data_IF_333490970075
#
_entry.id   IF_333490970075
#
_cell.length_a   1.000
_cell.length_b   1.000
_cell.length_c   1.000
_cell.angle_alpha   90.00
_cell.angle_beta   90.00
_cell.angle_gamma   90.00
#
_symmetry.space_group_name_H-M   'P 1'
#
loop_
_entity.id
_entity.type
_entity.pdbx_description
1 polymer ?
#
# COMPACT_ATOMS: atom_id res chain seq x y z
N UNK A 1 13.31 36.12 -14.96
CA UNK A 1 12.73 34.72 -14.81
C UNK A 1 10.96 34.51 -15.38
N UNK A 2 10.59 34.79 -16.33
CA UNK A 2 9.39 34.66 -16.78
C UNK A 2 8.10 34.01 -16.13
N UNK A 3 7.61 34.42 -15.07
CA UNK A 3 6.45 33.54 -14.31
C UNK A 3 6.02 32.66 -15.17
N UNK A 4 5.57 32.78 -15.79
CA UNK A 4 4.32 32.00 -16.75
C UNK A 4 4.90 30.92 -17.26
N UNK A 5 6.85 30.85 -17.38
CA UNK A 5 7.60 29.72 -18.39
C UNK A 5 7.81 28.63 -16.88
N UNK A 6 7.81 28.80 -15.67
CA UNK A 6 8.16 28.33 -14.80
C UNK A 6 6.74 26.98 -14.53
N UNK A 7 5.54 27.17 -14.62
CA UNK A 7 4.72 26.28 -14.24
C UNK A 7 4.37 25.33 -15.71
N UNK A 8 4.44 25.99 -17.06
CA UNK A 8 4.42 25.21 -18.26
C UNK A 8 5.43 23.89 -18.02
N UNK A 9 7.32 24.52 -17.56
CA UNK A 9 8.04 23.14 -17.63
C UNK A 9 7.96 22.88 -16.17
N UNK A 10 7.46 22.83 -15.00
CA UNK A 10 7.46 22.90 -13.47
C UNK A 10 6.25 21.32 -13.77
N UNK A 11 5.10 21.82 -13.83
CA UNK A 11 3.96 21.24 -14.05
C UNK A 11 3.72 19.82 -13.82
N UNK A 12 4.69 19.22 -15.01
CA UNK A 12 4.76 17.97 -15.49
C UNK A 12 5.71 17.23 -14.55
N UNK A 13 7.08 17.52 -14.66
CA UNK A 13 7.85 17.21 -13.55
C UNK A 13 7.23 16.86 -12.23
N UNK A 14 6.73 17.67 -11.72
CA UNK A 14 6.14 18.03 -10.23
C UNK A 14 5.38 17.02 -10.44
N UNK A 15 4.06 16.69 -11.15
CA UNK A 15 3.27 15.50 -11.08
C UNK A 15 3.92 14.52 -11.05
N UNK A 16 4.97 14.41 -12.26
CA UNK A 16 5.76 12.69 -12.13
C UNK A 16 6.74 12.78 -10.96
N UNK A 17 7.36 13.50 -10.31
CA UNK A 17 7.80 13.40 -8.84
C UNK A 17 6.83 12.69 -7.82
N UNK A 18 5.77 13.50 -8.16
CA UNK A 18 4.58 13.48 -7.10
C UNK A 18 3.89 12.56 -7.27
N UNK A 19 3.82 11.81 -8.35
CA UNK A 19 3.26 10.48 -8.43
C UNK A 19 4.49 9.30 -8.17
N UNK A 20 5.17 9.34 -8.46
CA UNK A 20 6.44 8.67 -8.35
C UNK A 20 6.50 7.80 -6.55
N UNK A 21 6.66 9.28 -6.14
CA UNK A 21 6.96 8.89 -4.71
C UNK A 21 5.70 8.47 -3.88
N UNK A 22 4.36 9.08 -4.68
CA UNK A 22 3.01 8.02 -4.21
C UNK A 22 3.07 6.57 -4.11
N UNK A 23 3.67 6.42 -5.78
CA UNK A 23 4.31 4.89 -5.37
C UNK A 23 4.98 4.18 -4.83
N UNK A 24 6.08 4.72 -4.55
CA UNK A 24 7.33 4.26 -3.43
C UNK A 24 6.54 4.21 -1.93
N UNK A 25 5.90 4.69 -1.51
CA UNK A 25 5.19 5.04 -0.49
C UNK A 25 4.00 4.06 -0.26
N UNK A 26 3.28 3.98 -1.50
CA UNK A 26 2.19 2.93 -1.16
C UNK A 26 3.20 1.73 -1.47
N UNK A 27 4.18 1.20 -2.14
CA UNK A 27 4.68 -0.24 -1.88
C UNK A 27 5.31 -0.51 -0.84
N UNK A 28 5.83 0.64 0.23
CA UNK A 28 6.48 0.71 1.38
C UNK A 28 5.26 0.57 2.25
N UNK A 29 4.52 1.28 2.42
CA UNK A 29 3.35 0.98 3.28
C UNK A 29 2.52 -0.41 3.17
N UNK A 30 2.38 -0.99 2.10
CA UNK A 30 2.32 -2.35 2.06
C UNK A 30 3.06 -3.54 2.29
N UNK A 31 4.09 -3.39 2.86
CA UNK A 31 5.24 -3.97 3.25
C UNK A 31 4.61 -4.20 5.18
N UNK A 32 4.48 -4.98 5.63
CA UNK A 32 4.24 -5.77 6.88
C UNK A 32 5.59 -6.49 7.69
N UNK A 33 6.09 -6.30 7.03
CA UNK A 33 7.48 -7.60 7.57
C UNK A 33 8.46 -6.70 7.89
N UNK A 34 8.97 -5.12 7.40
CA UNK A 34 9.34 -3.94 7.36
C UNK A 34 8.85 -3.14 8.49
N UNK A 35 8.00 -2.83 8.83
CA UNK A 35 7.33 -1.70 9.53
C UNK A 35 6.39 -2.25 10.56
N UNK A 36 6.75 -1.22 11.94
CA UNK A 36 5.95 -1.52 12.69
C UNK A 36 4.18 -0.85 12.35
N UNK A 37 3.53 -1.35 13.46
CA UNK A 37 1.94 -0.39 13.15
C UNK A 37 2.08 1.35 13.16
N UNK A 38 3.04 1.69 13.72
CA UNK A 38 3.15 3.40 13.53
C UNK A 38 3.51 3.73 12.47
N UNK A 39 4.67 2.80 12.21
CA UNK A 39 5.40 3.46 10.58
C UNK A 39 4.66 3.29 9.88
N UNK A 40 3.57 2.16 9.41
CA UNK A 40 2.70 2.09 8.51
C UNK A 40 1.60 3.17 8.31
N UNK A 41 1.12 3.66 9.72
CA UNK A 41 0.56 4.59 9.38
C UNK A 41 0.81 5.72 8.94
N UNK A 42 2.06 6.55 9.30
CA UNK A 42 2.84 7.03 8.90
C UNK A 42 2.70 7.30 7.23
N UNK A 43 3.55 6.24 6.46
CA UNK A 43 3.64 5.69 5.28
C UNK A 43 2.36 5.84 4.51
N UNK A 44 0.86 4.99 5.42
CA UNK A 44 0.27 5.56 4.72
C UNK A 44 -0.76 6.96 4.48
N UNK A 45 0.02 7.99 5.29
CA UNK A 45 -0.70 9.64 5.54
C UNK A 45 0.12 9.97 4.17
N UNK A 46 1.83 9.89 4.39
CA UNK A 46 2.91 10.35 3.60
C UNK A 46 2.34 10.19 1.84
N UNK A 47 1.62 8.78 1.60
CA UNK A 47 0.90 8.18 0.29
C UNK A 47 -0.22 9.14 -0.03
N UNK A 48 -1.10 9.18 0.70
CA UNK A 48 -2.08 10.40 0.18
C UNK A 48 -1.73 11.95 0.10
N UNK A 49 -1.11 11.80 1.05
CA UNK A 49 -0.55 13.57 0.77
C UNK A 49 -0.09 13.24 -0.33
N UNK A 50 1.06 12.86 -0.92
CA UNK A 50 1.17 12.75 -1.95
C UNK A 50 0.46 12.57 -3.48
N UNK A 51 -0.45 11.89 -3.41
CA UNK A 51 -1.28 11.15 -4.25
C UNK A 51 -2.22 12.27 -4.43
N UNK A 52 -2.45 13.22 -3.44
CA UNK A 52 -3.16 14.49 -3.74
C UNK A 52 -2.20 15.73 -4.43
N UNK A 53 -1.59 15.61 -3.72
CA UNK A 53 -0.44 16.62 -4.58
C UNK A 53 0.32 16.05 -6.11
N UNK A 54 -0.08 14.93 -6.77
CA UNK A 54 0.22 14.10 -7.41
C UNK A 54 -1.11 14.56 -8.62
N UNK A 55 -1.93 14.75 -7.70
CA UNK A 55 -3.54 15.43 -8.55
C UNK A 55 -3.61 16.65 -9.17
N UNK A 56 -3.33 17.57 -7.53
CA UNK A 56 -3.37 18.99 -7.59
C UNK A 56 -1.89 19.12 -8.80
N UNK A 57 -0.88 18.83 -8.78
CA UNK A 57 0.17 19.10 -10.09
C UNK A 57 -0.17 18.36 -11.51
N UNK A 58 -1.18 17.44 -11.79
CA UNK A 58 -1.12 17.28 -12.83
C UNK A 58 -2.76 18.16 -12.90
N UNK A 59 -3.55 18.58 -12.72
CA UNK A 59 -4.21 19.60 -12.75
C UNK A 59 -3.76 20.73 -13.09
N UNK A 60 -3.18 21.28 -12.74
CA UNK A 60 -2.12 22.41 -13.07
C UNK A 60 -1.17 22.37 -14.48
N UNK A 61 -0.47 20.77 -14.58
CA UNK A 61 0.21 20.69 -16.18
C UNK A 61 -1.24 20.86 -17.35
N UNK A 62 -2.02 19.97 -16.77
CA UNK A 62 -3.01 19.75 -18.07
C UNK A 62 -3.69 21.47 -18.16
N UNK A 63 -3.78 22.44 -17.23
CA UNK A 63 -4.67 23.42 -17.30
C UNK A 63 -3.90 24.28 -18.11
N UNK A 64 -2.18 24.05 -17.63
CA UNK A 64 -1.43 25.31 -18.20
C UNK A 64 -1.15 24.65 -19.52
N UNK A 65 -1.23 23.39 -20.47
CA UNK A 65 -1.25 23.10 -21.17
C UNK A 65 -2.31 23.39 -22.64
N UNK A 66 -3.08 23.61 -22.28
CA UNK A 66 -4.79 23.72 -22.72
C UNK A 66 -4.89 25.34 -22.85
N UNK A 67 -4.55 25.62 -21.47
CA UNK A 67 -4.28 27.30 -21.94
C UNK A 67 -3.18 27.68 -22.99
N UNK A 68 -1.87 27.57 -22.99
CA UNK A 68 -1.32 27.59 -23.96
C UNK A 68 -1.37 27.16 -25.19
N UNK A 69 -2.76 26.41 -25.75
CA UNK A 69 -2.50 25.74 -27.00
C UNK A 69 -1.87 24.54 -27.36
N UNK A 70 -0.69 24.67 -25.89
CA UNK A 70 0.10 23.43 -26.26
C UNK A 70 -0.61 22.01 -26.75
N UNK A 71 -2.35 21.43 -25.78
CA UNK A 71 -3.20 20.62 -26.46
C UNK A 71 -4.80 20.63 -26.69
N UNK A 72 -5.08 20.37 -27.77
CA UNK A 72 -6.65 20.66 -27.47
C UNK A 72 -7.21 20.45 -26.54
N UNK A 73 -8.30 20.92 -26.03
CA UNK A 73 -9.46 20.40 -25.00
C UNK A 73 -9.76 19.01 -25.21
N UNK A 74 -9.90 18.74 -26.59
CA UNK A 74 -10.69 16.86 -27.22
C UNK A 74 -9.76 16.52 -27.21
N UNK A 75 -8.07 16.81 -27.33
CA UNK A 75 -7.12 15.68 -27.50
C UNK A 75 -6.95 15.53 -25.35
N UNK A 76 -7.77 16.36 -24.86
CA UNK A 76 -6.96 16.00 -23.28
C UNK A 76 -8.06 15.19 -23.04
N UNK A 77 -9.18 15.32 -23.14
CA UNK A 77 -10.53 14.43 -22.71
C UNK A 77 -10.67 13.36 -23.07
N UNK A 78 -10.40 12.90 -24.86
CA UNK A 78 -10.05 11.94 -25.38
C UNK A 78 -8.70 11.36 -25.80
N UNK A 79 -8.67 10.13 -25.12
CA UNK A 79 -7.02 9.65 -25.45
C UNK A 79 -6.89 9.57 -26.58
N UNK A 80 -5.76 9.65 -27.60
CA UNK A 80 -5.18 9.80 -29.16
C UNK A 80 -6.74 10.19 -29.94
N UNK A 81 -8.00 11.25 -29.13
CA UNK A 81 -8.68 11.65 -30.46
C UNK A 81 -7.67 12.18 -31.58
N UNK A 82 -6.70 12.93 -31.39
CA UNK A 82 -5.58 13.40 -32.72
C UNK A 82 -4.90 12.55 -33.55
N UNK A 83 -4.59 11.03 -32.71
CA UNK A 83 -4.30 10.19 -33.63
C UNK A 83 -3.19 9.47 -32.83
N UNK A 84 -2.61 8.52 -33.45
CA UNK A 84 -1.97 7.32 -32.33
C UNK A 84 -0.21 7.69 -33.11
N UNK A 85 0.80 8.14 -34.10
CA UNK A 85 1.50 8.66 -34.46
C UNK A 85 2.16 10.21 -33.43
N UNK A 86 3.59 10.32 -33.62
CA UNK A 86 4.34 11.09 -33.08
C UNK A 86 4.08 11.94 -31.94
N UNK A 87 3.58 13.12 -32.36
CA UNK A 87 3.03 14.10 -31.03
C UNK A 87 1.94 14.03 -30.48
N UNK A 88 0.70 13.65 -31.45
CA UNK A 88 -0.66 13.53 -30.96
C UNK A 88 -0.61 12.43 -30.70
N UNK A 89 -0.01 10.70 -30.70
CA UNK A 89 0.29 9.80 -29.62
C UNK A 89 0.66 10.02 -28.64
N UNK A 90 1.73 10.71 -28.48
CA UNK A 90 2.06 11.18 -26.96
C UNK A 90 1.34 11.79 -25.91
N UNK A 91 0.75 13.19 -26.34
CA UNK A 91 -0.23 13.94 -25.98
C UNK A 91 -1.46 12.72 -25.38
N UNK A 92 -1.84 11.74 -26.39
CA UNK A 92 -2.72 10.28 -25.81
C UNK A 92 -2.32 9.64 -25.04
N UNK A 93 -1.25 9.40 -25.26
CA UNK A 93 -0.40 8.73 -23.40
C UNK A 93 -0.47 9.69 -22.49
N UNK A 94 -0.29 11.13 -22.40
CA UNK A 94 -0.25 11.58 -21.39
C UNK A 94 -1.77 11.94 -20.42
N UNK A 95 -2.99 11.98 -21.64
CA UNK A 95 -4.38 11.67 -21.07
C UNK A 95 -4.82 10.54 -20.43
N UNK A 96 -4.08 9.32 -21.24
CA UNK A 96 -4.35 8.13 -20.57
C UNK A 96 -3.92 7.86 -19.10
N UNK A 97 -2.56 8.33 -19.04
CA UNK A 97 -2.07 8.62 -17.93
C UNK A 97 -3.19 9.21 -16.90
N UNK A 98 -2.96 10.49 -17.20
CA UNK A 98 -4.08 11.19 -16.16
C UNK A 98 -5.32 10.40 -15.74
N UNK A 99 -6.20 9.73 -16.74
CA UNK A 99 -7.22 8.74 -16.53
C UNK A 99 -6.94 7.51 -15.43
N UNK A 100 -5.65 6.87 -15.91
CA UNK A 100 -5.31 5.91 -14.62
C UNK A 100 -4.96 6.36 -13.65
N UNK A 101 -4.33 7.60 -13.00
CA UNK A 101 -4.00 8.32 -11.91
C UNK A 101 -5.37 8.90 -11.07
N UNK A 102 -6.29 9.60 -11.92
CA UNK A 102 -8.25 9.66 -11.10
C UNK A 102 -8.49 8.15 -10.89
N UNK A 103 -8.29 6.91 -11.78
CA UNK A 103 -8.85 5.81 -11.65
C UNK A 103 -8.38 5.20 -10.11
N UNK A 104 -6.94 5.70 -10.22
CA UNK A 104 -6.30 4.95 -9.00
C UNK A 104 -6.84 5.60 -7.73
N UNK A 105 -6.71 6.90 -8.07
CA UNK A 105 -6.96 7.76 -6.53
C UNK A 105 -8.58 7.74 -6.71
N UNK A 106 -9.46 7.93 -7.16
CA UNK A 106 -10.88 6.91 -7.47
C UNK A 106 -11.14 5.78 -6.00
N UNK A 107 -10.37 4.52 -6.57
CA UNK A 107 -10.02 3.42 -6.15
C UNK A 107 -9.26 3.78 -4.81
N UNK A 108 -8.80 4.86 -4.61
CA UNK A 108 -7.85 5.01 -2.85
C UNK A 108 -8.77 5.52 -1.80
N UNK A 109 -10.13 6.39 -2.21
CA UNK A 109 -10.68 6.76 -1.63
C UNK A 109 -11.92 5.81 -1.80
N UNK A 110 -12.43 5.14 -2.47
CA UNK A 110 -13.26 4.16 -2.46
C UNK A 110 -13.00 2.78 -1.66
N UNK A 111 -11.90 2.52 -0.87
CA UNK A 111 -11.41 1.59 -0.97
C UNK A 111 -12.56 0.75 0.43
N UNK A 112 -12.90 1.66 1.09
CA UNK A 112 -14.05 1.11 2.64
C UNK A 112 -14.73 0.70 1.71
N UNK A 113 -15.76 0.64 0.46
CA UNK A 113 -16.41 -0.14 -0.29
C UNK A 113 -16.12 -1.13 -0.24
N UNK A 114 -14.76 -1.31 -0.90
CA UNK A 114 -14.40 -3.21 -1.09
C UNK A 114 -14.10 -3.57 -0.03
N UNK A 115 -13.57 -3.34 1.10
CA UNK A 115 -13.39 -4.01 2.82
C UNK A 115 -13.87 -4.77 3.17
N UNK A 116 -15.62 -5.01 2.63
CA UNK A 116 -16.20 -5.78 3.31
C UNK A 116 -16.77 -6.81 2.02
N UNK A 117 -16.63 -6.59 1.07
CA UNK A 117 -17.46 -7.46 0.26
C UNK A 117 -16.69 -9.08 -0.18
N UNK A 118 -15.81 -9.59 0.43
CA UNK A 118 -15.31 -10.63 0.68
C UNK A 118 -13.92 -10.53 -0.67
N UNK A 119 -12.87 -11.99 -0.84
CA UNK A 119 -11.84 -11.69 -1.63
C UNK A 119 -11.97 -11.48 -2.48
N UNK A 120 -13.41 -11.67 -3.65
CA UNK A 120 -13.23 -11.69 -5.23
C UNK A 120 -13.57 -9.68 -4.93
N UNK A 121 -13.85 -9.02 -4.54
CA UNK A 121 -14.45 -7.48 -4.23
C UNK A 121 -12.12 -6.81 -4.25
N UNK A 122 -12.03 -7.56 -2.71
CA UNK A 122 -10.67 -6.87 -2.60
C UNK A 122 -9.37 -7.59 -3.53
N UNK A 123 -9.49 -8.53 -5.05
CA UNK A 123 -9.15 -8.70 -5.86
C UNK A 123 -9.35 -7.62 -6.74
N UNK A 124 -10.38 -6.97 -7.02
CA UNK A 124 -10.28 -6.24 -7.78
C UNK A 124 -10.09 -4.92 -6.99
N UNK A 125 -10.66 -4.43 -6.71
CA UNK A 125 -9.53 -3.14 -5.48
C UNK A 125 -8.21 -3.18 -6.07
N UNK A 126 -7.64 -4.05 -5.72
CA UNK A 126 -6.07 -4.13 -6.46
C UNK A 126 -5.63 -3.86 -7.40
N UNK A 127 -6.44 -4.64 -8.04
CA UNK A 127 -6.55 -4.70 -9.64
C UNK A 127 -6.53 -3.28 -10.14
N UNK A 128 -7.99 -2.64 -9.74
CA UNK A 128 -8.05 -0.83 -10.24
C UNK A 128 -7.07 -0.50 -10.04
N UNK A 129 -6.58 -0.30 -8.33
CA UNK A 129 -5.61 0.47 -7.59
C UNK A 129 -4.18 0.19 -8.38
N UNK A 130 -3.58 -0.54 -8.85
CA UNK A 130 -2.94 -1.25 -9.61
C UNK A 130 -2.12 -0.39 -11.13
N UNK A 131 -3.33 -0.01 -11.68
CA UNK A 131 -3.87 0.72 -12.54
C UNK A 131 -2.32 2.29 -12.32
N UNK A 132 -2.12 2.34 -11.16
CA UNK A 132 -1.20 3.59 -11.11
C UNK A 132 -0.26 3.35 -11.35
N UNK A 133 0.53 2.26 -11.27
CA UNK A 133 1.98 1.44 -11.73
C UNK A 133 1.62 1.41 -13.66
N UNK A 134 0.36 1.53 -14.44
CA UNK A 134 0.36 2.01 -15.59
C UNK A 134 0.79 3.08 -16.00
N UNK A 135 -0.34 4.21 -14.95
CA UNK A 135 -0.11 5.56 -15.08
C UNK A 135 1.15 6.37 -14.83
N UNK A 136 1.92 5.57 -14.32
CA UNK A 136 3.55 6.18 -14.24
C UNK A 136 4.29 5.76 -15.62
N UNK A 137 4.22 4.86 -15.97
CA UNK A 137 4.83 4.11 -17.02
C UNK A 137 4.20 4.87 -18.45
N UNK A 138 3.36 5.38 -18.59
CA UNK A 138 2.15 6.51 -19.88
C UNK A 138 2.86 7.75 -19.18
N UNK A 139 3.09 8.23 -17.84
CA UNK A 139 3.00 9.52 -18.04
C UNK A 139 4.62 9.94 -18.01
N UNK A 140 5.92 8.63 -17.87
CA UNK A 140 7.12 8.32 -17.97
C UNK A 140 6.89 8.90 -20.15
N UNK A 141 6.85 7.72 -20.69
CA UNK A 141 6.47 8.06 -21.81
C UNK A 141 6.23 8.78 -22.48
N UNK A 142 5.25 9.70 -21.90
CA UNK A 142 4.61 10.82 -22.62
C UNK A 142 5.87 12.01 -22.11
N UNK A 143 5.72 12.10 -20.51
CA UNK A 143 7.06 13.41 -20.73
C UNK A 143 8.42 13.31 -21.47
N UNK A 144 8.76 12.25 -21.42
CA UNK A 144 10.33 11.91 -21.94
C UNK A 144 10.07 12.35 -22.95
N UNK A 145 9.37 11.53 -24.05
CA UNK A 145 9.46 11.72 -25.65
C UNK A 145 7.89 13.14 -25.67
N UNK A 146 7.39 13.78 -25.68
CA UNK A 146 6.73 14.92 -25.68
C UNK A 146 7.50 16.10 -26.41
N UNK A 147 8.71 16.07 -27.02
CA UNK A 147 9.61 17.18 -27.69
C UNK A 147 10.15 18.20 -26.97
N UNK A 148 10.83 18.27 -26.18
CA UNK A 148 11.53 19.64 -25.30
C UNK A 148 12.99 18.71 -24.85
N UNK A 149 13.59 19.51 -25.73
CA UNK A 149 15.41 19.63 -25.03
C UNK A 149 15.06 19.84 -23.26
N UNK A 150 15.83 18.67 -22.55
CA UNK A 150 15.66 18.54 -21.66
C UNK A 150 16.93 19.50 -20.64
N UNK A 151 16.35 20.24 -20.05
CA UNK A 151 17.08 20.84 -18.66
C UNK A 151 17.48 20.02 -18.14
N UNK A 152 18.94 20.25 -17.49
CA UNK A 152 19.47 18.79 -16.94
C UNK A 152 19.25 18.80 -15.55
N UNK A 153 18.24 19.34 -14.73
CA UNK A 153 17.45 19.53 -13.55
C UNK A 153 16.35 18.92 -14.07
N UNK A 154 15.55 18.51 -15.26
CA UNK A 154 14.54 18.19 -15.63
C UNK A 154 14.91 16.55 -15.66
N UNK A 155 16.07 15.98 -16.30
CA UNK A 155 16.58 15.12 -16.82
C UNK A 155 17.35 14.31 -15.14
N UNK A 156 17.45 15.21 -14.46
CA UNK A 156 17.70 14.72 -13.02
C UNK A 156 17.04 13.98 -11.90
N UNK A 157 15.64 14.80 -12.47
CA UNK A 157 14.19 14.44 -11.91
C UNK A 157 13.66 13.04 -12.09
N UNK A 158 13.92 12.99 -13.57
CA UNK A 158 13.69 11.46 -14.29
C UNK A 158 14.40 11.15 -13.82
N UNK A 159 15.57 10.84 -13.98
CA UNK A 159 16.50 9.85 -13.11
C UNK A 159 16.01 9.11 -11.92
N UNK A 160 15.91 10.06 -11.25
CA UNK A 160 15.48 9.94 -10.13
C UNK A 160 13.98 9.88 -9.45
N UNK A 161 13.82 9.75 -10.20
CA UNK A 161 12.15 8.63 -10.42
C UNK A 161 12.29 7.24 -10.50
N UNK A 162 13.19 6.99 -11.71
CA UNK A 162 13.73 5.12 -11.95
C UNK A 162 14.17 4.96 -10.76
N UNK A 163 15.26 5.72 -10.27
CA UNK A 163 16.16 5.41 -9.18
C UNK A 163 15.48 4.98 -8.06
N UNK A 164 13.96 6.01 -7.68
CA UNK A 164 13.61 5.41 -6.65
C UNK A 164 12.51 4.54 -6.33
N UNK A 165 12.00 4.07 -7.55
CA UNK A 165 11.19 3.04 -8.02
C UNK A 165 11.90 1.46 -7.72
N UNK A 166 13.40 1.74 -8.50
CA UNK A 166 14.30 0.47 -8.16
C UNK A 166 14.76 0.54 -6.91
N UNK A 167 15.06 1.44 -6.36
CA UNK A 167 15.26 1.18 -4.96
C UNK A 167 14.13 0.30 -4.15
N UNK A 168 12.74 0.98 -4.42
CA UNK A 168 11.61 0.28 -3.76
C UNK A 168 11.11 -0.90 -4.01
N UNK A 169 11.35 -1.40 -5.01
CA UNK A 169 11.66 -2.51 -5.48
C UNK A 169 12.37 -3.59 -5.05
N UNK A 170 13.89 -2.95 -5.24
CA UNK A 170 15.28 -3.96 -5.09
C UNK A 170 14.75 -4.27 -2.90
N UNK A 171 14.53 -3.07 -2.66
CA UNK A 171 14.50 -3.17 -1.03
C UNK A 171 12.95 -4.38 -1.06
N UNK A 172 11.98 -3.84 -1.46
CA UNK A 172 10.52 -5.21 -1.49
C UNK A 172 11.14 -6.56 -1.92
N UNK A 173 12.04 -6.68 -2.51
CA UNK A 173 12.38 -7.93 -3.21
C UNK A 173 13.59 -8.30 -2.59
N UNK A 174 14.35 -8.12 -1.85
CA UNK A 174 15.73 -8.35 -1.20
C UNK A 174 15.80 -7.96 0.20
N UNK A 175 15.02 -6.92 0.70
CA UNK A 175 15.08 -6.23 2.13
C UNK A 175 14.42 -6.44 2.99
N UNK A 176 14.83 -6.91 4.40
CA UNK A 176 13.75 -7.12 5.51
C UNK A 176 13.56 -8.52 5.54
N UNK A 177 12.91 -9.14 5.08
CA UNK A 177 12.65 -10.78 5.45
C UNK A 177 14.23 -11.42 5.87
N UNK A 178 15.25 -11.49 4.74
CA UNK A 178 16.35 -11.46 5.04
C UNK A 178 17.27 -11.40 6.25
N UNK A 179 17.18 -10.00 6.56
CA UNK A 179 17.95 -9.55 7.37
C UNK A 179 17.29 -9.57 9.38
N UNK A 180 16.33 -9.34 9.29
CA UNK A 180 15.22 -10.35 10.16
C UNK A 180 15.34 -11.38 10.55
N UNK A 181 15.37 -12.51 9.65
CA UNK A 181 15.74 -13.77 9.85
C UNK A 181 16.97 -14.10 10.26
N UNK A 182 18.12 -13.10 10.20
CA UNK A 182 19.73 -13.31 10.32
C UNK A 182 19.63 -12.82 12.00
N UNK A 183 18.65 -11.93 12.24
CA UNK A 183 18.86 -11.14 13.33
C UNK A 183 17.65 -12.39 14.76
N UNK A 184 17.24 -12.48 14.18
CA UNK A 184 16.13 -13.26 14.74
C UNK A 184 16.71 -14.98 14.88
N UNK A 185 17.43 -15.34 14.28
CA UNK A 185 17.95 -16.62 14.33
C UNK A 185 19.34 -16.48 14.99
N UNK A 186 20.31 -15.69 14.80
CA UNK A 186 21.10 -15.17 16.05
C UNK A 186 20.60 -15.00 17.37
N UNK A 187 19.78 -14.27 17.90
CA UNK A 187 18.87 -14.36 18.74
C UNK A 187 18.57 -15.47 19.56
N UNK A 188 18.31 -16.14 18.61
CA UNK A 188 17.43 -18.04 19.54
C UNK A 188 18.81 -18.99 19.44
N UNK A 189 19.82 -18.77 18.67
CA UNK A 189 20.92 -19.49 18.64
C UNK A 189 22.01 -18.96 20.00
N UNK A 190 21.76 -17.62 20.37
CA UNK A 190 22.16 -17.36 21.73
C UNK A 190 21.60 -17.89 22.90
N UNK A 191 20.03 -17.68 22.07
CA UNK A 191 19.37 -18.02 23.95
C UNK A 191 19.50 -19.44 23.84
N UNK A 192 19.39 -20.74 22.74
CA UNK A 192 19.88 -21.96 22.98
C UNK A 192 21.20 -21.93 23.69
N UNK A 193 22.08 -21.68 23.73
CA UNK A 193 23.52 -21.52 24.14
C UNK A 193 23.29 -21.13 25.68
N UNK A 194 22.53 -19.67 25.86
CA UNK A 194 22.69 -19.31 27.28
C UNK A 194 21.88 -20.43 28.15
N UNK A 195 21.17 -20.92 27.60
CA UNK A 195 20.02 -22.02 28.10
C UNK A 195 20.43 -23.09 28.99
N UNK A 196 21.80 -23.73 28.73
CA UNK A 196 22.53 -24.60 28.84
C UNK A 196 23.31 -24.78 29.90
N UNK A 197 22.49 -24.25 31.42
CA UNK A 197 22.96 -24.40 32.52
C UNK A 197 22.80 -26.00 33.07
N UNK A 198 23.71 -26.84 33.81
CA UNK A 198 23.52 -27.64 33.96
C UNK A 198 22.24 -28.08 34.69
N UNK A 199 21.33 -28.73 34.18
CA UNK A 199 20.06 -29.31 34.95
C UNK A 199 20.30 -29.72 36.42
N UNK A 200 19.96 -29.00 37.40
CA UNK A 200 20.39 -30.14 38.74
C UNK A 200 18.98 -31.11 39.19
N UNK A 201 19.80 -32.39 38.82
CA UNK A 201 18.85 -33.42 39.15
C UNK A 201 17.38 -32.99 39.92
N UNK A 202 16.39 -33.13 39.59
CA UNK A 202 15.36 -32.86 40.71
C UNK A 202 15.76 -34.09 41.64
N UNK A 203 15.92 -33.98 43.14
CA UNK A 203 15.95 -35.00 44.19
C UNK A 203 14.35 -35.48 43.95
N UNK A 204 14.65 -36.83 43.70
CA UNK A 204 13.51 -38.29 44.26
C UNK A 204 12.83 -37.86 45.07
N UNK A 205 11.93 -37.04 45.76
CA UNK A 205 11.50 -37.84 47.30
C UNK A 205 10.53 -38.79 47.06
N UNK A 206 10.67 -40.18 47.49
CA UNK A 206 9.90 -41.74 47.19
C UNK A 206 8.94 -40.75 48.00
N UNK A 207 7.57 -41.47 47.37
CA UNK A 207 6.38 -41.84 47.91
C UNK A 207 5.90 -42.23 48.99
N UNK A 208 5.56 -41.60 49.80
CA UNK A 208 4.34 -42.63 50.96
C UNK A 208 3.48 -41.45 51.66
N UNK A 209 2.09 -42.22 51.38
CA UNK A 209 0.73 -42.16 52.25
C UNK A 209 -0.16 -41.26 50.58
N UNK A 210 -0.97 -41.94 50.37
CA UNK A 210 -2.53 -41.90 50.03
C UNK A 210 -3.13 -41.86 51.13
N UNK A 211 -4.15 -40.64 51.83
CA UNK A 211 -5.43 -40.78 51.83
C UNK A 211 -6.67 -41.05 51.27
N UNK A 212 -7.18 -42.37 51.96
CA UNK A 212 -8.28 -42.82 51.12
C UNK A 212 -9.59 -41.65 51.16
N UNK A 213 -10.11 -41.06 50.07
CA UNK A 213 -11.45 -40.32 50.55
C UNK A 213 -12.79 -41.29 49.81
N UNK A 214 -13.81 -41.56 50.74
CA UNK A 214 -15.07 -42.33 50.91
C UNK A 214 -15.93 -41.64 49.55
N UNK A 215 -16.73 -42.18 48.78
CA UNK A 215 -17.43 -41.95 48.09
C UNK A 215 -18.74 -40.88 48.35
N UNK A 216 -18.79 -40.35 47.19
CA UNK A 216 -20.50 -39.15 47.56
C UNK A 216 -21.64 -39.95 47.64
N UNK A 217 -22.75 -39.33 49.24
CA UNK A 217 -23.85 -40.32 49.15
C UNK A 217 -25.33 -39.25 48.35
N UNK A 218 -25.88 -40.06 47.41
CA UNK A 218 -26.56 -39.53 46.93
C UNK A 218 -27.90 -39.32 48.16
N UNK A 219 -28.62 -38.41 48.10
CA UNK A 219 -29.71 -38.65 49.24
C UNK A 219 -31.04 -38.86 48.18
N UNK A 220 -31.39 -39.89 48.52
CA UNK A 220 -32.83 -40.79 48.00
C UNK A 220 -34.30 -40.51 48.84
N UNK A 221 -35.08 -39.68 48.30
CA UNK A 221 -36.73 -39.68 48.46
C UNK A 221 -37.44 -39.65 49.89
N UNK A 222 -37.83 -38.79 50.21
CA UNK A 222 -39.32 -38.28 51.17
C UNK A 222 -40.69 -37.56 50.61
N UNK A 223 -41.47 -37.89 50.38
CA UNK A 223 -43.02 -38.28 49.73
C UNK A 223 -43.52 -37.80 50.79
N UNK A 224 -44.19 -36.46 50.06
CA UNK A 224 -45.66 -35.89 50.68
C UNK A 224 -46.39 -34.95 49.88
N UNK A 225 -47.89 -35.95 49.18
CA UNK A 225 -49.26 -35.48 49.64
C UNK A 225 -49.47 -34.26 48.87
N UNK A 226 -50.73 -34.33 48.87
CA UNK A 226 -51.99 -33.21 48.35
C UNK A 226 -51.79 -32.19 47.33
N UNK A 227 -52.41 -31.89 46.08
CA UNK A 227 -54.14 -32.80 46.10
C UNK A 227 -54.76 -31.80 44.75
N UNK A 228 -55.79 -32.58 44.04
CA UNK A 228 -57.23 -32.37 43.75
C UNK A 228 -57.49 -31.15 42.96
N UNK A 229 -58.02 -31.37 41.85
CA UNK A 229 -59.48 -30.48 41.29
C UNK A 229 -59.12 -29.63 40.44
N UNK A 230 -59.44 -29.93 39.38
CA UNK A 230 -60.54 -29.12 38.18
C UNK A 230 -60.50 -27.54 38.80
N UNK A 231 -61.27 -26.78 37.42
CA UNK A 231 -62.14 -25.73 36.73
C UNK A 231 -61.52 -24.31 36.54
N UNK A 232 -61.11 -23.43 35.68
CA UNK A 232 -61.86 -23.44 34.52
C UNK A 232 -61.14 -23.12 33.21
#
# INVERSE_FOLDING_TARGET
MDLHRFPDQAGGVLALVSLTATVVWGLVAADRLALGPCGRLLAQAVHRALAVGALGFLLVHVGVKVAEAHASTTAALIPFASGIGGRAGLIGLGSLAGYLLVLAAATGVLRSVFAGRGRAAARRWRVLHASAYGAWCTALLHGLNAGREAAEWVTGCYVGCLVGVALALVLRRFGVPQLLRLVVRRRSVGAHAAGRMPQSRPFTVSQGLRPRTPAPQTPEGLNASRGRAELT
#
